data_IF_607299033380
#
_entry.id   IF_607299033380
#
_cell.length_a   1.000
_cell.length_b   1.000
_cell.length_c   1.000
_cell.angle_alpha   90.00
_cell.angle_beta   90.00
_cell.angle_gamma   90.00
#
_symmetry.space_group_name_H-M   'P 1'
#
loop_
_entity.id
_entity.type
_entity.pdbx_description
1 polymer ?
#
# COMPACT_ATOMS: atom_id res chain seq x y z
N UNK A 1 0.96 -5.04 -56.42
CA UNK A 1 0.50 -5.59 -55.15
C UNK A 1 0.44 -4.80 -54.28
N UNK A 2 -0.83 -4.25 -53.70
CA UNK A 2 -0.69 -3.11 -53.15
C UNK A 2 -0.68 -3.49 -51.18
N UNK A 3 -0.11 -2.80 -50.37
CA UNK A 3 0.04 -2.93 -49.30
C UNK A 3 -1.31 -2.73 -48.33
N UNK A 4 -1.39 -3.86 -47.33
CA UNK A 4 -2.36 -3.58 -46.24
C UNK A 4 -2.11 -3.09 -45.32
N UNK A 5 -2.23 -2.03 -45.42
CA UNK A 5 -2.46 -1.00 -44.05
C UNK A 5 -3.47 -1.71 -42.97
N UNK A 6 -2.84 -2.85 -42.10
CA UNK A 6 -3.82 -3.12 -40.89
C UNK A 6 -3.99 -2.14 -40.07
N UNK A 7 -5.35 -2.05 -39.50
CA UNK A 7 -5.46 -0.72 -38.77
C UNK A 7 -5.15 -1.32 -37.07
N UNK A 8 -4.00 -0.91 -36.88
CA UNK A 8 -3.78 -1.12 -35.59
C UNK A 8 -4.63 -0.72 -34.45
N UNK A 9 -5.28 -1.51 -33.65
CA UNK A 9 -6.12 -1.44 -32.79
C UNK A 9 -5.20 -1.05 -31.46
N UNK A 10 -4.95 0.59 -31.62
CA UNK A 10 -5.16 1.19 -30.57
C UNK A 10 -5.49 0.76 -29.48
N UNK A 11 -5.73 -0.21 -28.59
CA UNK A 11 -6.24 -0.24 -26.88
C UNK A 11 -5.62 0.49 -26.31
N UNK A 12 -6.92 1.76 -26.28
CA UNK A 12 -6.60 2.94 -25.00
C UNK A 12 -6.63 2.13 -23.94
N UNK A 13 -5.60 2.09 -23.28
CA UNK A 13 -5.88 0.99 -22.20
C UNK A 13 -5.82 2.56 -20.93
N UNK A 14 -6.65 3.56 -21.08
CA UNK A 14 -6.70 4.39 -20.08
C UNK A 14 -6.73 3.89 -18.85
N UNK A 15 -5.61 3.99 -17.70
CA UNK A 15 -5.44 3.95 -16.36
C UNK A 15 -6.59 4.66 -16.04
N UNK A 16 -7.96 4.02 -15.48
CA UNK A 16 -8.20 4.58 -14.73
C UNK A 16 -8.14 5.29 -13.79
N UNK A 17 -7.95 6.89 -13.73
CA UNK A 17 -8.28 7.16 -12.58
C UNK A 17 -8.10 7.31 -11.67
N UNK A 18 -7.03 6.74 -10.55
CA UNK A 18 -8.08 6.52 -8.94
C UNK A 18 -8.39 7.73 -8.60
N UNK A 19 -9.51 7.90 -8.57
CA UNK A 19 -9.98 8.98 -7.52
C UNK A 19 -9.82 8.76 -6.11
N UNK A 20 -8.86 9.97 -5.64
CA UNK A 20 -8.55 10.11 -3.94
C UNK A 20 -9.57 9.95 -3.15
N UNK A 21 -10.97 10.69 -3.84
CA UNK A 21 -12.02 11.06 -2.88
C UNK A 21 -12.57 9.44 -2.51
N UNK A 22 -12.20 7.93 -2.92
CA UNK A 22 -12.84 6.69 -3.17
C UNK A 22 -12.69 6.54 -1.73
N UNK A 23 -10.86 6.62 -1.62
CA UNK A 23 -10.62 6.06 0.23
C UNK A 23 -11.34 6.75 1.40
N UNK A 24 -11.76 7.81 0.80
CA UNK A 24 -12.67 8.32 2.34
C UNK A 24 -13.62 7.53 2.72
N UNK A 25 -14.86 6.98 2.41
CA UNK A 25 -15.52 5.93 2.43
C UNK A 25 -15.22 4.59 2.90
N UNK A 26 -13.87 3.90 2.74
CA UNK A 26 -12.78 2.88 3.46
C UNK A 26 -12.48 3.69 4.43
N UNK A 27 -11.76 4.32 4.83
CA UNK A 27 -11.37 5.18 6.23
C UNK A 27 -12.14 5.11 6.63
N UNK A 28 -13.60 5.51 6.46
CA UNK A 28 -14.44 5.63 7.73
C UNK A 28 -15.21 4.25 7.91
N UNK A 29 -15.22 3.66 6.83
CA UNK A 29 -15.73 2.38 7.19
C UNK A 29 -14.71 1.40 8.28
N UNK A 30 -13.60 1.42 7.79
CA UNK A 30 -12.41 1.39 9.47
C UNK A 30 -12.38 1.48 10.15
N UNK A 31 -12.66 3.35 10.00
CA UNK A 31 -12.80 3.59 11.76
C UNK A 31 -13.87 3.06 12.49
N UNK A 32 -15.65 2.88 11.70
CA UNK A 32 -16.52 2.52 12.29
C UNK A 32 -16.48 1.13 12.98
N UNK A 33 -15.19 0.77 11.78
CA UNK A 33 -15.54 -1.23 12.12
C UNK A 33 -14.25 -1.07 13.86
N UNK A 34 -13.38 -0.23 13.45
CA UNK A 34 -12.71 0.19 14.94
C UNK A 34 -13.46 0.07 15.69
N UNK A 35 -14.21 1.04 15.60
CA UNK A 35 -14.90 1.60 16.74
C UNK A 35 -16.26 0.65 16.94
N UNK A 36 -16.56 0.18 16.30
CA UNK A 36 -17.48 -1.33 16.78
C UNK A 36 -16.94 -2.12 17.42
N UNK A 37 -15.97 -2.43 17.42
CA UNK A 37 -14.87 -3.68 17.58
C UNK A 37 -14.49 -2.77 19.41
N UNK A 38 -14.05 -1.83 19.15
CA UNK A 38 -13.78 -1.06 21.10
C UNK A 38 -14.87 -0.98 21.64
N UNK A 39 -16.23 -0.80 20.98
CA UNK A 39 -17.56 -0.90 22.21
C UNK A 39 -17.72 -2.11 22.60
N UNK A 40 -17.67 -3.26 21.47
CA UNK A 40 -17.92 -4.58 22.20
C UNK A 40 -16.59 -5.06 23.02
N UNK A 41 -15.62 -4.80 22.53
CA UNK A 41 -14.36 -5.38 23.59
C UNK A 41 -14.40 -4.74 24.71
N UNK A 42 -15.38 -3.91 25.01
CA UNK A 42 -15.60 -3.84 26.97
C UNK A 42 -15.79 -4.75 27.82
N UNK A 43 -14.95 -5.83 27.41
CA UNK A 43 -15.09 -7.27 28.29
C UNK A 43 -14.23 -7.03 29.48
N UNK A 44 -14.98 -7.66 30.06
CA UNK A 44 -14.39 -8.14 31.85
C UNK A 44 -12.72 -8.10 31.56
N UNK A 45 -12.04 -7.20 32.28
CA UNK A 45 -10.40 -7.13 32.47
C UNK A 45 -9.94 -8.71 32.95
N UNK A 46 -10.63 -9.20 33.80
CA UNK A 46 -9.77 -10.56 34.53
C UNK A 46 -10.13 -11.55 33.32
N UNK A 47 -10.96 -11.51 32.34
CA UNK A 47 -10.83 -12.75 31.30
C UNK A 47 -9.26 -12.25 30.60
N UNK A 48 -9.30 -10.42 29.84
CA UNK A 48 -8.53 -10.16 29.55
C UNK A 48 -6.91 -10.54 29.88
N UNK A 49 -6.61 -10.60 30.92
CA UNK A 49 -5.47 -11.01 32.16
C UNK A 49 -5.76 -12.52 32.08
N UNK A 50 -6.35 -13.40 32.33
CA UNK A 50 -6.41 -14.76 31.77
C UNK A 50 -5.95 -15.25 30.95
N UNK A 51 -6.73 -14.76 29.48
CA UNK A 51 -6.31 -15.29 27.90
C UNK A 51 -4.34 -14.20 27.85
N UNK A 52 -4.01 -13.05 28.81
CA UNK A 52 -2.92 -12.55 28.72
C UNK A 52 -1.43 -13.88 29.72
N UNK A 53 -2.20 -14.46 30.41
CA UNK A 53 -1.52 -15.90 31.33
C UNK A 53 -1.20 -16.86 30.52
N UNK A 54 -2.44 -17.18 29.74
CA UNK A 54 -2.47 -18.63 29.61
C UNK A 54 -1.83 -18.73 28.09
N UNK A 55 -1.62 -17.20 27.15
CA UNK A 55 -0.24 -16.56 26.47
C UNK A 55 0.96 -17.32 26.99
N UNK A 56 1.57 -16.80 28.03
CA UNK A 56 2.33 -16.53 28.65
C UNK A 56 2.58 -17.92 28.83
N UNK A 57 1.86 -18.70 29.39
CA UNK A 57 2.15 -20.13 29.96
C UNK A 57 2.60 -20.91 28.67
N UNK A 58 1.87 -20.65 27.70
CA UNK A 58 2.15 -21.40 26.72
C UNK A 58 3.50 -21.20 25.87
N UNK A 59 4.19 -20.25 25.92
CA UNK A 59 5.34 -19.20 25.78
C UNK A 59 6.39 -20.01 26.66
N UNK A 60 6.13 -20.33 27.70
CA UNK A 60 7.01 -20.89 28.45
C UNK A 60 7.00 -22.63 28.73
N UNK A 61 5.69 -22.97 28.05
CA UNK A 61 6.12 -24.63 28.10
C UNK A 61 6.45 -24.90 26.31
N UNK A 62 6.56 -23.88 25.53
CA UNK A 62 7.41 -23.71 24.16
C UNK A 62 9.04 -23.17 24.83
N UNK A 63 9.68 -22.60 25.79
CA UNK A 63 10.52 -22.11 26.28
C UNK A 63 11.08 -21.12 25.20
N UNK A 64 9.43 -20.23 24.89
CA UNK A 64 9.93 -19.34 24.55
C UNK A 64 9.90 -18.03 25.53
N UNK A 65 10.85 -17.19 25.58
CA UNK A 65 10.84 -16.38 26.74
C UNK A 65 12.22 -15.25 26.33
N UNK A 66 11.57 -14.79 25.26
CA UNK A 66 12.68 -13.43 24.50
C UNK A 66 12.32 -12.05 25.03
N UNK A 67 11.04 -11.88 25.49
CA UNK A 67 10.46 -11.17 25.90
C UNK A 67 10.77 -10.16 26.98
N UNK A 68 10.91 -10.82 28.28
CA UNK A 68 11.72 -10.93 29.27
C UNK A 68 13.19 -10.02 29.55
N UNK A 69 14.21 -10.90 28.72
CA UNK A 69 15.47 -10.14 28.18
C UNK A 69 15.25 -9.11 27.65
N UNK A 70 14.45 -9.16 26.36
CA UNK A 70 14.36 -7.58 25.63
C UNK A 70 14.02 -6.88 26.39
N UNK A 71 13.08 -6.93 27.15
CA UNK A 71 12.20 -6.03 27.92
C UNK A 71 13.13 -4.78 29.00
N UNK A 72 14.07 -6.18 29.90
CA UNK A 72 15.34 -5.82 30.79
C UNK A 72 15.93 -4.91 30.11
N UNK A 73 16.37 -5.29 28.63
CA UNK A 73 17.17 -4.53 28.33
C UNK A 73 17.11 -3.27 28.06
N UNK A 74 15.41 -3.03 27.42
CA UNK A 74 15.25 -1.69 26.98
C UNK A 74 15.07 -0.96 28.34
N UNK A 75 14.25 -1.28 29.09
CA UNK A 75 14.11 -0.73 31.10
C UNK A 75 15.80 -0.43 31.58
N UNK A 76 16.32 -0.87 31.05
CA UNK A 76 17.98 -0.81 31.41
C UNK A 76 18.29 -0.04 30.53
N UNK A 77 18.50 0.28 29.42
CA UNK A 77 19.23 1.09 28.88
C UNK A 77 18.20 2.42 27.92
N UNK A 78 17.96 3.45 28.15
CA UNK A 78 17.34 4.47 27.86
C UNK A 78 17.67 5.19 26.74
N UNK A 79 18.71 4.96 26.51
CA UNK A 79 19.24 5.16 24.70
C UNK A 79 18.59 4.05 24.20
N UNK A 80 18.17 2.65 23.80
CA UNK A 80 17.22 2.09 22.94
C UNK A 80 15.90 2.58 23.71
N UNK A 81 15.67 2.42 24.95
CA UNK A 81 14.14 2.37 25.25
C UNK A 81 12.87 3.52 24.98
N UNK A 82 13.47 4.76 25.21
CA UNK A 82 12.99 5.83 25.07
C UNK A 82 12.78 5.72 23.18
N UNK A 83 13.69 5.78 22.25
CA UNK A 83 13.84 5.80 20.88
C UNK A 83 12.63 4.13 19.95
N UNK A 84 12.62 3.24 21.04
CA UNK A 84 11.97 2.28 20.92
C UNK A 84 10.05 2.52 21.38
N UNK A 85 9.80 3.26 22.46
CA UNK A 85 8.61 3.85 22.84
C UNK A 85 8.13 5.03 21.61
N UNK A 86 9.01 5.75 20.70
CA UNK A 86 8.90 6.52 20.09
C UNK A 86 8.44 6.02 18.57
N UNK A 87 9.04 4.35 18.62
CA UNK A 87 8.75 3.66 17.28
C UNK A 87 7.87 3.58 17.68
N UNK A 88 7.01 2.59 18.59
CA UNK A 88 6.03 1.87 19.00
C UNK A 88 4.70 3.00 18.41
N UNK A 89 5.35 4.23 18.91
CA UNK A 89 3.81 5.56 19.63
C UNK A 89 3.51 5.74 17.97
N UNK A 90 4.84 5.91 17.07
CA UNK A 90 4.41 6.79 15.98
C UNK A 90 4.36 5.76 14.63
N UNK A 91 5.31 5.55 14.23
CA UNK A 91 5.69 4.84 12.72
C UNK A 91 4.74 4.18 12.39
N UNK A 92 4.12 3.57 13.11
CA UNK A 92 2.45 2.56 12.72
C UNK A 92 1.57 3.49 11.94
N UNK A 93 1.40 4.80 12.23
CA UNK A 93 0.77 6.11 11.62
C UNK A 93 1.34 6.45 10.90
N UNK A 94 2.78 6.83 10.48
CA UNK A 94 3.67 7.67 9.43
C UNK A 94 4.27 7.03 8.20
N UNK A 95 4.51 5.43 8.17
CA UNK A 95 5.04 4.49 7.40
C UNK A 95 4.16 4.13 6.70
N UNK A 96 2.97 3.20 7.35
CA UNK A 96 2.07 2.46 6.56
C UNK A 96 1.11 3.56 5.22
N UNK A 97 0.58 4.54 6.07
CA UNK A 97 0.03 5.88 4.81
C UNK A 97 0.89 6.31 3.90
N UNK A 98 2.40 6.87 4.39
CA UNK A 98 3.70 6.70 3.49
C UNK A 98 3.63 6.31 2.15
N UNK A 99 3.22 4.24 3.00
CA UNK A 99 3.73 3.36 1.43
C UNK A 99 2.25 3.76 1.08
N UNK A 100 1.51 3.44 1.60
CA UNK A 100 -0.04 3.93 0.63
C UNK A 100 -0.25 5.02 -0.32
N UNK A 101 0.55 6.21 0.50
CA UNK A 101 0.67 7.56 -0.50
C UNK A 101 2.03 6.78 -2.31
N UNK A 102 2.80 6.31 -2.22
CA UNK A 102 3.54 6.29 -2.76
C UNK A 102 3.35 5.32 -3.46
N UNK A 103 2.32 4.19 -3.07
CA UNK A 103 1.99 3.20 -3.73
C UNK A 103 0.91 3.77 -5.18
N UNK A 104 -0.10 4.55 -4.14
CA UNK A 104 -0.87 5.10 -5.33
C UNK A 104 -0.12 6.63 -6.45
N UNK A 105 0.83 6.48 -5.76
CA UNK A 105 1.54 7.70 -6.75
C UNK A 105 2.20 6.74 -8.07
N UNK A 106 3.21 6.46 -7.11
CA UNK A 106 3.78 5.62 -8.43
C UNK A 106 3.86 4.25 -8.83
N UNK A 107 2.44 3.39 -8.39
CA UNK A 107 2.22 1.62 -7.92
C UNK A 107 1.02 2.06 -8.50
N UNK A 108 0.58 2.78 -9.29
CA UNK A 108 -1.47 2.62 -9.33
C UNK A 108 -1.69 0.98 -9.60
N UNK A 109 -1.24 0.45 -10.25
CA UNK A 109 -1.56 -1.14 -11.15
C UNK A 109 -1.57 -1.74 -9.75
N UNK A 110 -0.72 -1.97 -8.78
CA UNK A 110 -0.82 -2.40 -7.42
C UNK A 110 -1.36 -1.73 -6.21
N UNK A 111 -1.36 -0.91 -6.63
CA UNK A 111 -2.19 -0.07 -5.01
C UNK A 111 -3.44 -0.61 -4.65
N UNK A 112 -3.95 -0.96 -5.76
CA UNK A 112 -5.60 -1.82 -5.39
C UNK A 112 -5.75 -2.78 -4.42
N UNK A 113 -4.64 -3.93 -5.35
CA UNK A 113 -4.89 -4.88 -4.52
C UNK A 113 -3.80 -4.81 -3.03
N UNK A 114 -3.04 -4.21 -2.88
CA UNK A 114 -1.98 -3.76 -1.62
C UNK A 114 -3.25 -3.29 -0.84
N UNK A 115 -4.13 -1.91 -0.72
CA UNK A 115 -4.83 -1.64 0.12
C UNK A 115 -5.56 -2.53 0.18
N UNK A 116 -6.45 -3.26 -0.50
CA UNK A 116 -7.10 -4.49 -0.50
C UNK A 116 -6.72 -5.47 0.66
N UNK A 117 -5.92 -5.91 0.43
CA UNK A 117 -4.90 -6.89 1.36
C UNK A 117 -4.98 -6.30 2.61
N UNK A 118 -4.38 -5.52 2.85
CA UNK A 118 -3.95 -4.15 4.28
C UNK A 118 -5.75 -4.27 4.97
N UNK A 119 -5.93 -4.25 4.55
CA UNK A 119 -7.38 -4.20 4.54
C UNK A 119 -8.59 -5.21 5.10
N UNK A 120 -8.26 -6.12 4.52
CA UNK A 120 -8.46 -7.39 4.67
C UNK A 120 -7.76 -8.28 6.06
N UNK A 121 -6.58 -8.10 6.03
CA UNK A 121 -6.00 -8.47 6.85
C UNK A 121 -6.17 -8.02 8.54
N UNK A 122 -6.51 -6.12 8.48
CA UNK A 122 -6.76 -5.26 9.56
C UNK A 122 -8.42 -6.13 10.23
N UNK A 123 -9.10 -6.07 9.22
CA UNK A 123 -10.53 -6.29 9.16
C UNK A 123 -10.00 -8.11 10.36
N UNK A 124 -9.64 -8.99 9.97
CA UNK A 124 -9.34 -10.27 10.37
C UNK A 124 -8.92 -10.33 11.60
N UNK A 125 -7.81 -8.89 11.97
CA UNK A 125 -7.06 -8.88 13.19
C UNK A 125 -8.27 -7.84 13.63
N UNK A 126 -8.73 -7.14 13.56
CA UNK A 126 -10.23 -6.44 14.41
C UNK A 126 -11.19 -7.55 14.95
N UNK A 127 -11.43 -8.67 14.03
CA UNK A 127 -12.47 -9.65 14.77
C UNK A 127 -11.48 -10.48 15.48
N UNK A 128 -9.85 -10.82 15.05
CA UNK A 128 -9.45 -11.62 16.47
C UNK A 128 -9.34 -10.90 17.83
N UNK A 129 -9.20 -9.46 17.63
CA UNK A 129 -8.69 -8.96 19.00
C UNK A 129 -10.39 -8.89 19.67
N UNK A 130 -11.14 -8.86 19.43
CA UNK A 130 -12.55 -8.58 19.60
C UNK A 130 -13.12 -9.93 20.35
N UNK A 131 -13.01 -11.26 19.81
CA UNK A 131 -13.43 -12.77 20.17
C UNK A 131 -12.25 -12.61 21.30
N UNK A 132 -11.13 -12.38 21.31
CA UNK A 132 -9.91 -12.74 22.59
C UNK A 132 -9.27 -11.30 22.83
N UNK A 133 -10.01 -10.59 23.91
CA UNK A 133 -9.45 -9.43 24.79
C UNK A 133 -8.07 -10.01 24.92
N UNK A 134 -6.97 -9.82 25.17
CA UNK A 134 -5.42 -10.18 25.60
C UNK A 134 -4.56 -8.72 26.15
N UNK A 135 -4.91 -9.18 27.56
CA UNK A 135 -3.98 -7.97 28.30
C UNK A 135 -2.15 -8.47 28.02
N UNK A 136 -1.51 -7.29 27.46
CA UNK A 136 -0.77 -6.95 27.08
C UNK A 136 0.48 -7.77 28.21
N UNK A 137 1.78 -7.73 28.14
CA UNK A 137 3.18 -8.24 29.32
C UNK A 137 3.18 -6.88 30.47
N UNK A 138 3.10 -6.11 29.89
CA UNK A 138 3.85 -4.68 30.47
C UNK A 138 2.22 -4.58 31.60
N UNK A 139 1.42 -4.98 31.60
CA UNK A 139 -0.18 -4.55 32.31
C UNK A 139 -0.32 -5.92 33.26
N UNK A 140 0.73 -7.01 33.17
CA UNK A 140 0.58 -7.74 34.19
C UNK A 140 1.10 -7.64 35.77
N UNK A 141 0.82 -7.88 36.65
CA UNK A 141 1.05 -7.80 38.23
C UNK A 141 2.86 -8.23 38.34
N UNK A 142 3.41 -7.06 38.97
CA UNK A 142 4.91 -7.14 39.05
C UNK A 142 5.27 -8.42 39.37
N UNK A 143 4.74 -9.35 39.68
CA UNK A 143 5.07 -10.56 39.59
C UNK A 143 5.79 -11.39 38.69
N UNK A 144 4.91 -11.12 37.58
CA UNK A 144 5.50 -11.62 36.19
C UNK A 144 6.64 -10.94 35.89
N UNK A 145 7.65 -10.08 36.24
CA UNK A 145 9.02 -9.40 35.65
C UNK A 145 8.95 -8.58 34.47
N UNK A 146 7.32 -7.83 34.16
CA UNK A 146 7.57 -7.01 33.09
C UNK A 146 7.19 -5.62 33.66
N UNK A 147 8.01 -4.98 32.87
CA UNK A 147 8.16 -3.31 33.05
C UNK A 147 7.77 -2.31 31.90
N UNK A 148 6.89 -1.82 32.35
CA UNK A 148 6.16 -1.12 31.11
C UNK A 148 7.09 0.46 30.92
N UNK A 149 7.85 0.35 29.53
CA UNK A 149 8.75 1.09 29.11
C UNK A 149 8.29 2.61 29.11
N UNK A 150 6.97 2.49 28.47
CA UNK A 150 6.14 3.68 28.10
C UNK A 150 5.67 4.76 29.08
N UNK A 151 5.01 3.91 30.56
CA UNK A 151 5.11 4.60 31.22
C UNK A 151 6.63 5.24 32.05
N UNK A 152 7.71 4.25 31.88
CA UNK A 152 8.88 4.28 32.72
C UNK A 152 9.18 5.61 32.30
N UNK A 153 9.24 5.61 30.76
CA UNK A 153 10.25 6.84 29.77
C UNK A 153 8.96 8.09 29.47
N UNK A 154 7.56 8.07 30.12
CA UNK A 154 6.27 8.89 29.68
C UNK A 154 7.01 10.46 29.76
N UNK A 155 8.02 11.12 30.58
CA UNK A 155 8.44 11.90 30.47
C UNK A 155 9.26 12.58 29.34
N UNK A 156 9.50 11.81 28.45
CA UNK A 156 10.31 12.66 27.06
C UNK A 156 9.36 11.94 25.66
N UNK A 157 8.32 11.51 26.02
CA UNK A 157 7.32 11.22 25.01
C UNK A 157 5.94 12.35 25.40
N UNK A 158 5.48 12.04 24.11
CA UNK A 158 3.93 13.01 23.67
C UNK A 158 2.69 11.92 24.74
N UNK A 159 2.74 10.63 24.85
CA UNK A 159 2.26 9.54 25.54
C UNK A 159 1.98 9.76 26.98
N UNK A 160 1.05 9.18 27.51
CA UNK A 160 0.75 8.99 29.03
C UNK A 160 1.06 7.57 29.44
N UNK A 161 0.59 7.45 30.77
CA UNK A 161 0.80 5.93 31.55
C UNK A 161 -0.76 5.20 30.67
N UNK A 162 -1.15 5.25 29.74
CA UNK A 162 -2.09 4.74 29.25
C UNK A 162 -1.70 4.44 27.16
N UNK A 163 -1.27 3.88 27.42
CA UNK A 163 -0.82 3.67 25.61
C UNK A 163 -0.33 4.80 24.79
N UNK A 164 -0.08 4.26 23.75
CA UNK A 164 0.58 4.84 22.19
C UNK A 164 -0.14 6.39 22.16
N UNK A 165 -1.18 6.58 22.69
CA UNK A 165 -1.77 8.04 22.12
C UNK A 165 -1.53 8.63 23.53
N UNK A 166 -1.54 10.23 22.52
CA UNK A 166 -1.36 11.29 22.89
C UNK A 166 -1.48 12.02 24.88
N UNK A 167 -1.40 12.11 25.28
CA UNK A 167 -1.77 12.12 27.00
C UNK A 167 -2.86 12.56 26.50
N UNK A 168 -4.34 11.80 27.66
CA UNK A 168 -5.72 12.55 27.72
C UNK A 168 -6.51 11.88 26.84
N UNK A 169 -5.81 10.86 25.56
CA UNK A 169 -6.24 10.34 24.78
C UNK A 169 -6.46 9.00 25.04
N UNK A 170 -5.62 8.34 26.09
CA UNK A 170 -5.61 6.82 26.69
C UNK A 170 -6.45 6.50 26.36
N UNK A 171 -8.04 6.61 26.75
CA UNK A 171 -9.33 5.92 26.93
C UNK A 171 -9.81 5.38 25.43
N UNK A 172 -9.24 6.60 24.48
CA UNK A 172 -9.48 6.19 22.67
C UNK A 172 -8.93 4.77 22.26
N UNK A 173 -7.65 4.35 22.82
CA UNK A 173 -6.83 2.93 22.42
C UNK A 173 -7.62 2.10 23.26
N UNK A 174 -7.77 0.80 23.22
CA UNK A 174 -7.91 -0.78 23.37
C UNK A 174 -6.49 -0.85 24.27
N UNK A 175 -6.38 -1.31 25.53
CA UNK A 175 -4.97 -1.48 26.27
C UNK A 175 -5.21 -3.21 26.24
N UNK A 176 -6.22 -3.93 26.04
CA UNK A 176 -6.40 -5.20 26.14
C UNK A 176 -6.65 -5.94 24.97
N UNK A 177 -5.90 -4.86 24.01
CA UNK A 177 -5.98 -5.48 22.46
C UNK A 177 -4.45 -6.30 21.69
N UNK A 178 -3.96 -6.90 22.94
CA UNK A 178 -2.63 -7.53 22.76
C UNK A 178 -2.81 -8.63 21.71
N UNK A 179 -3.38 -9.71 21.26
CA UNK A 179 -3.79 -10.60 20.02
C UNK A 179 -4.97 -10.17 18.86
N UNK A 180 -4.57 -10.47 17.82
CA UNK A 180 -2.99 -10.31 17.51
C UNK A 180 -2.61 -9.21 17.18
N UNK A 181 -1.06 -8.68 17.01
CA UNK A 181 -0.06 -7.65 16.73
C UNK A 181 -0.82 -7.14 15.30
N UNK A 182 -1.30 -5.92 15.13
CA UNK A 182 -1.15 -5.27 13.83
C UNK A 182 -0.66 -4.66 13.81
N UNK A 183 0.75 -3.66 15.26
CA UNK A 183 1.60 -3.49 14.68
C UNK A 183 2.54 -4.32 13.34
N UNK A 184 2.92 -5.56 13.92
CA UNK A 184 3.64 -6.32 13.81
C UNK A 184 3.22 -7.04 12.34
N UNK A 185 2.11 -7.22 11.89
CA UNK A 185 0.98 -7.19 10.75
C UNK A 185 1.49 -6.13 9.82
N UNK A 186 1.11 -4.79 9.91
CA UNK A 186 1.38 -3.72 9.43
C UNK A 186 3.01 -3.55 8.89
N UNK A 187 3.77 -3.56 10.10
CA UNK A 187 4.53 -3.93 9.47
C UNK A 187 5.48 -4.48 8.68
N UNK A 188 5.25 -5.93 8.59
CA UNK A 188 5.35 -6.61 7.91
C UNK A 188 4.95 -6.47 6.42
N UNK A 189 3.64 -5.96 6.24
CA UNK A 189 3.01 -5.15 4.92
C UNK A 189 3.66 -4.30 4.21
N UNK A 190 3.68 -2.87 5.53
CA UNK A 190 4.72 -2.32 4.76
C UNK A 190 6.73 -3.38 4.04
N UNK A 191 7.04 -4.19 4.77
CA UNK A 191 8.46 -4.75 4.38
C UNK A 191 8.42 -5.30 3.35
N UNK A 192 6.80 -5.99 2.87
CA UNK A 192 6.70 -6.68 1.58
C UNK A 192 6.43 -5.81 0.62
N UNK A 193 5.89 -4.67 0.95
CA UNK A 193 5.43 -3.84 -0.10
C UNK A 193 6.81 -3.29 -0.97
N UNK A 194 7.79 -2.49 0.10
CA UNK A 194 9.01 -2.29 -0.04
C UNK A 194 9.78 -3.34 -1.13
N UNK A 195 9.99 -4.64 -0.64
CA UNK A 195 10.83 -5.57 -0.62
C UNK A 195 10.28 -5.56 -2.63
N UNK A 196 8.90 -6.14 -2.93
CA UNK A 196 8.24 -5.84 -4.08
C UNK A 196 8.49 -5.11 -4.93
N UNK A 197 8.36 -4.07 -4.26
CA UNK A 197 8.29 -2.50 -5.07
C UNK A 197 9.08 -1.59 -5.52
N UNK A 198 10.39 -1.74 -4.61
CA UNK A 198 11.25 -0.08 -3.62
C UNK A 198 12.17 -0.48 -4.89
N UNK A 199 12.24 -1.77 -5.65
CA UNK A 199 13.58 -1.52 -6.90
C UNK A 199 14.72 -1.27 -6.23
N UNK A 200 15.07 -0.92 -5.15
CA UNK A 200 16.88 -0.61 -4.77
C UNK A 200 17.37 -1.24 -3.71
N UNK A 201 18.65 -1.84 -3.59
CA UNK A 201 18.94 -2.48 -2.73
C UNK A 201 18.54 -1.99 -0.73
N UNK A 202 18.36 -0.53 -0.69
CA UNK A 202 17.80 0.33 -0.11
C UNK A 202 17.05 -0.30 1.13
N UNK A 203 15.90 -0.34 -0.21
CA UNK A 203 14.45 -0.36 -0.10
C UNK A 203 13.64 -2.07 0.41
N UNK A 204 14.55 -2.85 -0.28
CA UNK A 204 14.56 -4.36 -0.04
C UNK A 204 15.13 -4.49 1.17
N UNK A 205 16.43 -3.89 1.97
CA UNK A 205 16.78 -4.04 3.60
C UNK A 205 16.04 -3.53 4.24
N UNK A 206 15.64 -2.61 3.92
CA UNK A 206 14.38 -1.37 4.50
C UNK A 206 12.91 -2.59 4.97
N UNK A 207 12.88 -3.15 3.67
CA UNK A 207 11.67 -4.34 3.55
C UNK A 207 11.62 -5.07 4.55
N UNK A 208 13.46 -6.11 5.36
CA UNK A 208 13.55 -6.88 5.71
C UNK A 208 13.65 -6.18 7.38
N UNK A 209 14.44 -4.97 7.67
CA UNK A 209 14.82 -4.73 8.94
C UNK A 209 13.49 -4.00 9.40
N UNK A 210 12.62 -3.02 9.28
CA UNK A 210 11.59 -2.43 9.18
C UNK A 210 10.69 -3.43 10.35
N UNK A 211 10.06 -4.60 9.72
CA UNK A 211 9.31 -5.54 10.36
C UNK A 211 10.00 -6.09 11.79
N UNK A 212 11.23 -6.76 11.33
CA UNK A 212 12.09 -6.86 12.35
C UNK A 212 12.01 -6.41 13.87
N UNK A 213 12.84 -5.02 13.39
CA UNK A 213 12.72 -4.03 14.59
C UNK A 213 11.80 -3.96 15.13
N UNK A 214 10.51 -3.24 14.53
CA UNK A 214 9.21 -3.40 14.68
C UNK A 214 8.41 -4.54 16.10
N UNK A 215 9.53 -5.78 15.81
CA UNK A 215 8.69 -7.05 16.27
C UNK A 215 9.74 -7.01 17.77
N UNK A 216 11.05 -6.56 17.74
CA UNK A 216 11.52 -6.30 18.64
C UNK A 216 11.10 -5.13 19.47
N UNK A 217 10.81 -4.55 18.95
CA UNK A 217 10.16 -2.92 19.70
C UNK A 217 9.09 -3.56 20.59
N UNK A 218 8.12 -4.06 20.16
CA UNK A 218 6.65 -4.40 20.48
C UNK A 218 7.23 -5.06 21.91
N UNK A 219 7.85 -6.40 21.65
CA UNK A 219 8.27 -7.14 22.54
C UNK A 219 9.09 -6.69 23.95
N UNK A 220 10.13 -5.61 23.27
CA UNK A 220 11.49 -5.34 24.31
C UNK A 220 9.91 -4.00 24.88
N UNK A 221 8.98 -2.97 24.78
CA UNK A 221 8.27 -2.14 24.98
C UNK A 221 7.44 -2.86 25.99
N UNK A 222 7.42 -4.54 26.32
CA UNK A 222 6.20 -5.46 26.71
C UNK A 222 4.71 -4.58 26.52
N UNK A 223 4.67 -4.39 25.05
CA UNK A 223 3.26 -4.67 24.50
C UNK A 223 3.06 -5.46 23.76
N UNK A 224 3.68 -6.46 23.68
CA UNK A 224 2.65 -7.91 22.80
C UNK A 224 3.70 -8.83 23.36
N UNK A 225 3.59 -9.96 23.03
CA UNK A 225 3.82 -11.69 23.61
C UNK A 225 3.83 -12.01 21.91
N UNK A 226 5.30 -12.95 22.04
CA UNK A 226 6.00 -13.19 21.01
C UNK A 226 4.89 -14.19 20.00
N UNK A 227 3.54 -14.79 20.59
CA UNK A 227 3.07 -15.57 20.29
C UNK A 227 1.66 -14.15 19.43
N UNK A 228 1.87 -12.85 19.99
CA UNK A 228 0.64 -11.68 19.33
C UNK A 228 1.42 -11.52 17.64
N UNK A 229 3.08 -11.39 17.78
CA UNK A 229 3.46 -11.04 16.78
C UNK A 229 4.15 -12.39 15.77
N UNK A 230 3.50 -13.90 16.18
CA UNK A 230 3.35 -14.77 15.09
C UNK A 230 2.07 -14.98 14.54
N UNK A 231 0.96 -14.44 15.45
CA UNK A 231 -0.47 -14.32 15.12
C UNK A 231 -0.71 -12.83 14.20
N UNK A 232 -0.13 -11.96 14.52
CA UNK A 232 -0.18 -10.64 13.32
C UNK A 232 0.52 -11.38 11.74
N UNK A 233 1.75 -12.04 11.88
CA UNK A 233 2.37 -12.35 10.69
C UNK A 233 1.27 -13.26 10.13
N UNK A 234 0.80 -14.13 10.80
CA UNK A 234 -0.39 -15.32 10.58
C UNK A 234 -1.58 -14.80 9.74
N UNK A 235 -2.09 -13.70 10.21
CA UNK A 235 -3.42 -12.68 10.13
C UNK A 235 -2.91 -11.57 8.71
N UNK A 236 -1.88 -11.20 8.83
CA UNK A 236 -1.18 -10.96 7.57
C UNK A 236 -1.21 -11.59 6.39
N UNK A 237 -0.85 -12.81 6.75
CA UNK A 237 -0.78 -14.40 5.58
C UNK A 237 -2.50 -14.52 5.52
N UNK A 238 -3.80 -14.79 6.01
CA UNK A 238 -4.82 -15.07 5.50
C UNK A 238 -5.18 -13.73 5.04
N UNK A 239 -4.98 -12.41 5.62
CA UNK A 239 -5.59 -11.27 4.44
C UNK A 239 -5.04 -11.17 2.99
N UNK A 240 -4.14 -11.83 3.16
CA UNK A 240 -3.24 -12.02 1.68
C UNK A 240 -4.17 -12.87 0.56
N UNK A 241 -4.06 -14.03 1.12
CA UNK A 241 -5.02 -15.34 0.52
C UNK A 241 -6.33 -14.88 0.30
N UNK A 242 -6.55 -14.10 0.95
CA UNK A 242 -8.30 -13.37 0.77
C UNK A 242 -8.32 -12.25 0.30
N UNK A 243 -7.58 -11.69 -0.05
CA UNK A 243 -7.34 -10.68 -1.18
C UNK A 243 -8.24 -10.73 -2.59
N UNK A 244 -7.76 -12.17 -3.01
CA UNK A 244 -8.42 -12.13 -4.51
C UNK A 244 -9.91 -12.20 -4.33
N UNK A 245 -10.45 -12.40 -3.19
CA UNK A 245 -11.77 -13.24 -2.71
C UNK A 245 -12.46 -11.86 -2.58
N UNK A 246 -11.75 -11.14 -1.89
CA UNK A 246 -11.99 -9.91 -1.44
C UNK A 246 -12.52 -8.15 -2.68
N UNK A 247 -11.44 -8.91 -4.02
CA UNK A 247 -11.45 -8.11 -4.87
C UNK A 247 -12.28 -8.26 -5.79
N UNK A 248 -12.96 -9.58 -5.75
CA UNK A 248 -13.93 -10.13 -6.85
C UNK A 248 -15.41 -9.92 -6.27
N UNK A 249 -15.52 -9.74 -5.42
CA UNK A 249 -16.91 -9.68 -4.35
C UNK A 249 -16.90 -8.05 -4.21
N UNK A 250 -15.75 -7.26 -4.70
CA UNK A 250 -16.04 -5.80 -4.34
C UNK A 250 -16.42 -5.55 -5.98
N UNK A 251 -15.39 -6.19 -7.32
CA UNK A 251 -16.08 -5.84 -8.41
C UNK A 251 -17.35 -6.77 -8.83
N UNK A 252 -18.02 -7.52 -8.16
CA UNK A 252 -19.51 -7.91 -8.73
C UNK A 252 -20.13 -7.11 -7.64
N UNK A 253 -20.23 -6.22 -6.31
CA UNK A 253 -21.36 -5.49 -5.47
C UNK A 253 -20.86 -3.79 -6.74
N UNK A 254 -19.66 -3.40 -7.03
CA UNK A 254 -19.62 -2.77 -8.09
C UNK A 254 -20.80 -2.80 -9.42
N UNK A 255 -20.17 -3.94 -9.80
CA UNK A 255 -21.30 -3.82 -10.99
C UNK A 255 -22.54 -4.10 -11.04
N UNK A 256 -23.14 -4.95 -9.82
CA UNK A 256 -24.10 -5.22 -9.52
C UNK A 256 -25.41 -3.64 -9.14
N UNK A 257 -24.12 -2.65 -8.26
CA UNK A 257 -24.90 -1.23 -8.11
C UNK A 257 -24.83 -0.41 -9.34
N UNK A 258 -24.45 -0.68 -10.14
CA UNK A 258 -23.97 0.31 -11.53
C UNK A 258 -25.12 -0.10 -12.96
N UNK A 259 -25.77 -1.34 -12.17
CA UNK A 259 -26.43 -2.38 -12.93
C UNK A 259 -28.29 -1.68 -12.13
N UNK A 260 -28.06 -1.01 -11.25
CA UNK A 260 -29.29 -0.69 -10.18
C UNK A 260 -29.61 0.77 -10.14
N UNK A 261 -28.33 1.39 -10.52
CA UNK A 261 -28.64 3.46 -10.81
C UNK A 261 -29.01 3.17 -12.20
N UNK A 262 -29.95 3.36 -12.81
CA UNK A 262 -29.67 3.86 -14.27
C UNK A 262 -28.69 5.31 -13.96
N UNK A 263 -27.69 5.16 -15.09
CA UNK A 263 -27.27 6.24 -15.66
C UNK A 263 -28.06 7.21 -15.89
N UNK A 264 -28.48 8.54 -15.32
CA UNK A 264 -29.47 9.67 -15.54
C UNK A 264 -27.91 10.25 -16.70
N UNK A 265 -28.06 9.61 -17.79
CA UNK A 265 -27.69 9.68 -19.35
C UNK A 265 -28.15 11.55 -19.29
N UNK A 266 -27.35 12.59 -19.30
CA UNK A 266 -27.70 13.60 -19.91
C UNK A 266 -27.92 13.49 -21.19
N UNK A 267 -29.49 13.94 -21.38
CA UNK A 267 -30.43 13.57 -22.90
C UNK A 267 -29.45 14.10 -23.95
N UNK A 268 -29.07 13.45 -24.31
CA UNK A 268 -28.33 14.01 -25.73
C UNK A 268 -29.48 13.72 -26.67
N UNK A 269 -30.08 14.16 -27.21
CA UNK A 269 -31.42 14.01 -28.23
C UNK A 269 -30.95 12.64 -29.33
N UNK A 270 -31.91 11.86 -29.41
CA UNK A 270 -31.82 10.96 -30.04
C UNK A 270 -31.58 11.61 -31.34
N UNK A 271 -30.70 10.83 -32.34
CA UNK A 271 -30.45 10.52 -33.68
C UNK A 271 -31.84 11.20 -34.43
N UNK A 272 -30.98 11.87 -35.09
CA UNK A 272 -31.86 13.04 -36.46
C UNK A 272 -31.39 11.58 -37.25
N UNK A 273 -32.72 11.63 -38.18
CA UNK A 273 -32.25 10.24 -39.24
C UNK A 273 -31.24 10.88 -40.40
N UNK A 274 -29.73 10.15 -40.62
CA UNK A 274 -28.89 10.40 -41.52
C UNK A 274 -29.74 11.20 -42.72
N UNK A 275 -29.04 12.32 -43.37
CA UNK A 275 -29.91 12.81 -44.73
C UNK A 275 -29.06 10.87 -45.56
N UNK A 276 -29.99 10.46 -46.31
CA UNK A 276 -29.75 9.64 -47.38
C UNK A 276 -28.76 10.29 -48.30
N UNK A 277 -27.75 10.07 -48.55
CA UNK A 277 -26.42 10.27 -49.78
C UNK A 277 -27.26 9.47 -51.42
N UNK A 278 -28.18 10.49 -51.86
CA UNK A 278 -27.96 9.84 -53.18
C UNK A 278 -26.81 9.47 -53.77
N UNK A 279 -26.58 8.20 -54.00
CA UNK A 279 -26.28 7.55 -55.07
C UNK A 279 -26.38 8.20 -56.25
N UNK A 280 -26.35 9.51 -56.81
CA UNK A 280 -25.84 9.77 -58.08
C UNK A 280 -25.37 8.81 -59.05
N UNK A 281 -26.36 7.85 -60.02
CA UNK A 281 -25.29 7.46 -60.65
C UNK A 281 -25.73 8.01 -62.15
N UNK A 282 -24.43 8.65 -62.64
CA UNK A 282 -24.49 9.37 -63.50
C UNK A 282 -24.01 8.43 -64.62
N UNK A 283 -24.71 8.23 -65.23
CA UNK A 283 -24.64 7.06 -66.63
C UNK A 283 -24.39 8.23 -67.93
N UNK A 284 -23.23 7.68 -68.72
CA UNK A 284 -22.83 8.11 -70.31
C UNK A 284 -22.59 9.29 -70.36
N UNK A 285 -21.83 9.92 -70.97
CA UNK A 285 -21.29 9.79 -72.40
C UNK A 285 -20.07 10.26 -72.70
N UNK A 286 -19.13 9.54 -73.53
CA UNK A 286 -17.42 9.26 -74.23
C UNK A 286 -18.33 10.05 -75.43
N UNK A 287 -17.74 11.39 -75.75
CA UNK A 287 -16.98 11.31 -77.32
C UNK A 287 -15.97 12.41 -77.45
N UNK A 288 -15.33 12.34 -78.17
CA UNK A 288 -13.91 12.37 -78.57
C UNK A 288 -13.27 13.86 -78.90
N UNK A 289 -11.30 13.44 -79.28
CA UNK A 289 -11.08 14.10 -79.67
C UNK A 289 -10.71 15.58 -79.54
N UNK A 290 -9.28 15.63 -78.97
CA UNK A 290 -8.70 17.52 -79.62
C UNK A 290 -7.22 16.77 -78.95
N UNK A 291 -6.48 16.83 -80.08
CA UNK A 291 -4.94 16.74 -80.28
C UNK A 291 -3.90 17.68 -79.43
N UNK A 292 -2.56 17.20 -79.12
CA UNK A 292 -1.07 17.62 -79.00
C UNK A 292 -0.85 18.30 -79.77
N UNK A 293 0.00 19.67 -79.46
CA UNK A 293 1.20 19.13 -78.63
C UNK A 293 2.14 20.22 -78.19
N UNK A 294 3.06 20.05 -77.08
CA UNK A 294 4.40 20.53 -77.11
C UNK A 294 5.05 19.77 -76.01
N UNK A 295 6.35 18.67 -75.96
CA UNK A 295 7.67 18.85 -76.08
C UNK A 295 8.01 19.42 -74.57
N UNK A 296 8.98 18.78 -74.53
CA UNK A 296 10.00 17.94 -74.58
C UNK A 296 11.04 17.71 -73.35
N UNK A 297 11.40 16.32 -73.49
CA UNK A 297 12.58 15.47 -73.12
C UNK A 297 13.49 15.73 -71.70
N UNK A 298 13.67 14.72 -71.12
CA UNK A 298 14.93 14.28 -70.96
C UNK A 298 15.98 15.08 -70.09
N UNK A 299 17.25 14.22 -69.60
CA UNK A 299 17.64 12.85 -69.21
C UNK A 299 18.47 12.78 -67.94
N UNK A 300 18.80 12.10 -66.81
CA UNK A 300 20.05 11.77 -66.51
C UNK A 300 21.63 12.45 -66.17
N UNK A 301 21.68 12.17 -64.62
CA UNK A 301 22.60 11.97 -63.80
C UNK A 301 24.38 12.52 -63.98
N UNK A 302 25.07 11.91 -63.57
CA UNK A 302 25.87 12.47 -62.24
C UNK A 302 27.57 13.02 -62.25
N UNK A 303 27.94 13.38 -61.19
CA UNK A 303 28.86 13.13 -60.62
C UNK A 303 29.98 14.35 -59.89
N UNK A 304 31.03 14.03 -59.47
CA UNK A 304 32.47 15.11 -59.62
C UNK A 304 32.48 15.86 -58.01
N UNK A 305 33.10 15.57 -57.08
CA UNK A 305 33.72 15.86 -56.32
C UNK A 305 34.91 16.38 -56.92
N UNK A 306 35.91 17.53 -56.27
CA UNK A 306 36.91 17.12 -55.25
C UNK A 306 37.02 18.39 -54.56
N UNK A 307 37.17 18.44 -53.11
CA UNK A 307 38.82 18.62 -52.27
C UNK A 307 39.10 20.25 -51.84
N UNK A 308 39.76 19.84 -50.73
CA UNK A 308 40.56 21.31 -49.99
C UNK A 308 39.79 21.74 -48.55
N UNK A 309 40.21 20.98 -47.55
CA UNK A 309 40.62 21.68 -46.58
C UNK A 309 42.13 22.43 -46.54
N UNK A 310 42.36 23.12 -45.22
CA UNK A 310 42.26 23.22 -43.70
C UNK A 310 42.19 24.89 -42.82
N UNK A 311 42.02 24.84 -41.44
CA UNK A 311 42.57 24.55 -40.45
C UNK A 311 41.69 24.47 -38.94
N UNK A 312 42.12 23.70 -38.03
CA UNK A 312 43.06 23.95 -36.74
C UNK A 312 42.65 24.72 -35.84
N UNK A 313 42.73 24.47 -34.44
CA UNK A 313 42.95 24.63 -33.05
C UNK A 313 41.37 24.15 -32.45
N UNK A 314 41.70 22.91 -31.62
CA UNK A 314 42.33 23.03 -29.86
C UNK A 314 41.40 23.82 -29.13
N UNK A 315 41.30 22.54 -28.18
CA UNK A 315 41.72 22.40 -26.82
C UNK A 315 40.82 21.10 -25.84
N UNK A 316 41.40 19.69 -25.71
CA UNK A 316 42.59 19.48 -24.83
C UNK A 316 42.33 19.76 -23.39
N UNK A 317 41.75 19.15 -22.82
CA UNK A 317 41.60 18.50 -21.51
C UNK A 317 42.95 17.96 -20.69
N UNK A 318 43.36 18.03 -19.38
CA UNK A 318 43.64 17.26 -18.52
C UNK A 318 42.77 17.55 -16.92
N UNK A 319 42.44 16.13 -16.27
CA UNK A 319 42.82 15.00 -15.60
C UNK A 319 43.02 15.64 -14.29
N UNK A 320 42.25 14.91 -13.27
CA UNK A 320 42.80 14.29 -12.07
C UNK A 320 43.72 14.98 -10.85
N UNK A 321 43.21 14.82 -9.76
CA UNK A 321 44.18 14.72 -8.59
C UNK A 321 43.42 15.46 -7.43
N UNK A 322 42.43 14.94 -6.54
CA UNK A 322 43.03 14.66 -5.25
C UNK A 322 41.88 14.48 -4.14
#
# INVERSE_FOLDING_TARGET
MPQTETPGTEAASGTARLRWWTELPLLVLVYLCYSAGRLLARGDVSTAVDHGLAILRVEKLLYLNAEHPLNRLFTAHAWIGVPADFWYASLHYLVTPAILVWLFRSRTLHYRAARTWLMASTSVGLIGFSLMPTCPPRLLSAGHGFVDTMAQYSSYGWWGGEASAPRGMGGMTNQYAAMPSLHVGWALWCGVMLWRHGGTRLAKTAGVVYPLVTTLVVMGTANHYFLDAAAGAAVMGVGLLLTPWAMRTADRARAWFASRVPALAPGLPADSPAPSASVVSGGCQTSPGERIPRQRESRLRPGVEPDVSPSDAGEGAPAAAR
#
